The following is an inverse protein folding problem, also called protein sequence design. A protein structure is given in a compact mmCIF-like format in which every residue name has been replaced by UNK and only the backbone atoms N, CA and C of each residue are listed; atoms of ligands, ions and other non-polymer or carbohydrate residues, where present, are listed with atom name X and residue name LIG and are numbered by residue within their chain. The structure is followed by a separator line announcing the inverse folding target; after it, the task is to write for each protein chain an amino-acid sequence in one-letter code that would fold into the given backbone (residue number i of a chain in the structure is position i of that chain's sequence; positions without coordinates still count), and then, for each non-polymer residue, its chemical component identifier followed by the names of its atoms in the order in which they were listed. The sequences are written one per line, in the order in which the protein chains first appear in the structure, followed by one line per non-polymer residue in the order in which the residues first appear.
data_IF_109568895066
#
_entry.id   IF_109568895066
#
_cell.length_a   1.000
_cell.length_b   1.000
_cell.length_c   1.000
_cell.angle_alpha   90.00
_cell.angle_beta   90.00
_cell.angle_gamma   90.00
#
_symmetry.space_group_name_H-M   'P 1'
#
loop_
_entity.id
_entity.type
_entity.pdbx_description
1 polymer ?
#
# COMPACT_ATOMS: atom_id res chain seq x y z
N UNK A 1 -32.24 19.30 -19.41
CA UNK A 1 -32.39 17.93 -18.01
C UNK A 1 -31.07 17.27 -18.46
N UNK A 2 -29.75 17.93 -17.48
CA UNK A 2 -28.49 17.74 -17.52
C UNK A 2 -28.18 16.23 -17.13
N UNK A 3 -27.49 15.69 -17.54
CA UNK A 3 -26.68 14.16 -17.00
C UNK A 3 -25.62 14.54 -16.92
N UNK A 4 -25.14 13.87 -15.16
CA UNK A 4 -23.86 13.93 -14.82
C UNK A 4 -23.57 12.71 -14.77
N UNK A 5 -22.24 12.04 -14.96
CA UNK A 5 -21.46 11.41 -14.93
C UNK A 5 -20.40 11.71 -13.93
N UNK A 6 -20.00 10.68 -12.71
CA UNK A 6 -19.29 10.67 -11.45
C UNK A 6 -18.63 10.05 -11.22
N UNK A 7 -17.30 10.24 -11.58
CA UNK A 7 -16.63 8.89 -11.41
C UNK A 7 -15.88 9.17 -9.87
N UNK A 8 -16.59 7.98 -8.63
CA UNK A 8 -15.90 8.46 -7.45
C UNK A 8 -14.65 7.47 -7.20
N UNK A 9 -14.01 7.82 -6.29
CA UNK A 9 -12.31 7.24 -5.98
C UNK A 9 -12.29 7.84 -4.01
N UNK A 10 -12.01 7.02 -3.20
CA UNK A 10 -11.21 6.77 -2.20
C UNK A 10 -9.85 7.89 -1.97
N UNK A 11 -9.60 8.89 -1.60
CA UNK A 11 -8.16 9.32 -1.15
C UNK A 11 -8.00 8.86 0.15
N UNK A 12 -7.39 8.07 0.03
CA UNK A 12 -7.44 7.21 2.05
C UNK A 12 -6.14 7.91 2.61
N UNK A 13 -5.41 8.66 2.15
CA UNK A 13 -4.16 9.49 2.81
C UNK A 13 -4.71 10.59 2.69
N UNK A 14 -5.59 11.23 2.52
CA UNK A 14 -6.65 12.66 2.57
C UNK A 14 -7.78 12.42 3.63
N UNK A 15 -8.14 11.13 3.81
CA UNK A 15 -9.76 10.67 4.63
C UNK A 15 -10.62 11.47 3.48
N UNK A 16 -10.51 11.55 1.99
CA UNK A 16 -11.59 12.55 1.77
C UNK A 16 -12.28 11.38 0.38
N UNK A 17 -13.32 11.54 -0.26
CA UNK A 17 -14.10 10.92 -1.05
C UNK A 17 -13.92 12.26 -2.49
N UNK A 18 -13.28 11.92 -3.73
CA UNK A 18 -12.83 12.87 -4.30
C UNK A 18 -13.58 12.01 -5.79
N UNK A 19 -14.19 12.83 -6.68
CA UNK A 19 -14.39 12.57 -7.99
C UNK A 19 -14.07 13.31 -9.06
N UNK A 20 -14.16 12.58 -10.36
CA UNK A 20 -13.87 13.55 -11.39
C UNK A 20 -15.68 13.69 -11.99
N UNK A 21 -16.07 14.76 -12.02
CA UNK A 21 -17.47 15.62 -12.27
C UNK A 21 -17.37 15.56 -14.35
N UNK A 22 -18.54 14.98 -15.37
CA UNK A 22 -18.70 15.13 -16.01
C UNK A 22 -20.34 15.67 -16.19
N UNK A 23 -20.13 16.95 -17.10
CA UNK A 23 -21.47 16.87 -17.75
C UNK A 23 -21.95 16.82 -18.98
N UNK A 24 -22.83 15.19 -18.88
CA UNK A 24 -23.19 15.04 -20.40
C UNK A 24 -24.07 16.28 -20.78
N UNK A 25 -23.50 17.08 -22.05
CA UNK A 25 -24.35 18.16 -22.81
C UNK A 25 -24.81 17.08 -23.98
N UNK A 26 -24.92 17.64 -25.08
CA UNK A 26 -25.68 16.74 -26.50
C UNK A 26 -24.37 16.67 -27.18
N UNK A 27 -23.03 17.12 -27.09
CA UNK A 27 -21.83 17.15 -27.61
C UNK A 27 -20.28 16.22 -26.60
N UNK A 28 -21.07 16.21 -25.24
CA UNK A 28 -20.06 15.48 -24.64
C UNK A 28 -19.91 13.47 -24.65
N UNK A 29 -19.05 13.33 -25.43
CA UNK A 29 -19.20 11.73 -26.00
C UNK A 29 -18.91 10.60 -24.94
N UNK A 30 -19.47 9.79 -24.78
CA UNK A 30 -19.41 8.56 -23.62
C UNK A 30 -17.88 8.43 -24.00
N UNK A 31 -17.25 8.12 -25.20
CA UNK A 31 -16.36 8.21 -25.39
C UNK A 31 -14.97 8.45 -25.12
N UNK A 32 -15.05 9.67 -24.62
CA UNK A 32 -14.16 10.73 -23.74
C UNK A 32 -13.64 9.63 -22.39
N UNK A 33 -15.37 9.53 -21.78
CA UNK A 33 -15.29 9.27 -20.02
C UNK A 33 -14.70 7.61 -20.50
N UNK A 34 -15.17 7.01 -21.09
CA UNK A 34 -14.60 5.37 -21.17
C UNK A 34 -12.73 5.56 -21.48
N UNK A 35 -12.84 6.66 -22.33
CA UNK A 35 -10.81 6.74 -22.47
C UNK A 35 -10.00 7.02 -21.09
N UNK A 36 -11.00 8.25 -20.34
CA UNK A 36 -10.39 8.36 -19.18
C UNK A 36 -10.63 7.24 -18.02
N UNK A 37 -11.41 6.47 -18.20
CA UNK A 37 -11.57 4.91 -17.01
C UNK A 37 -10.84 4.21 -17.40
N UNK A 38 -9.97 3.79 -18.79
CA UNK A 38 -9.52 3.54 -19.33
C UNK A 38 -7.92 3.78 -18.74
N UNK A 39 -7.55 5.08 -19.01
CA UNK A 39 -6.37 5.67 -18.70
C UNK A 39 -6.26 5.52 -17.21
N UNK A 40 -6.82 5.87 -16.54
CA UNK A 40 -7.14 5.77 -15.08
C UNK A 40 -6.48 4.22 -14.49
N UNK A 41 -7.43 3.38 -15.13
CA UNK A 41 -6.90 2.02 -14.80
C UNK A 41 -5.79 1.18 -14.90
N UNK A 42 -5.22 1.95 -16.37
CA UNK A 42 -4.11 1.58 -17.19
C UNK A 42 -3.35 1.73 -15.87
N UNK A 43 -2.92 3.27 -15.15
CA UNK A 43 -2.00 3.93 -14.79
C UNK A 43 -2.48 3.89 -13.24
N UNK A 44 -3.14 3.41 -12.61
CA UNK A 44 -3.64 3.38 -11.15
C UNK A 44 -3.62 1.68 -10.80
N UNK A 45 -4.01 0.96 -11.64
CA UNK A 45 -3.85 -0.03 -11.37
C UNK A 45 -5.69 -0.64 -11.49
N UNK A 46 -4.90 -2.15 -12.78
CA UNK A 46 -6.94 -2.42 -12.95
C UNK A 46 -7.82 -2.57 -11.61
N UNK A 47 -7.33 -3.26 -10.42
CA UNK A 47 -7.68 -3.22 -9.71
C UNK A 47 -8.22 -1.98 -8.52
N UNK A 48 -7.98 -0.70 -9.16
CA UNK A 48 -8.37 0.41 -8.83
C UNK A 48 -10.25 0.24 -8.16
N UNK A 49 -10.75 0.53 -7.48
CA UNK A 49 -12.01 1.28 -6.71
C UNK A 49 -12.45 2.38 -7.14
N UNK A 50 -13.14 2.15 -8.37
CA UNK A 50 -14.13 3.46 -9.20
C UNK A 50 -15.49 3.17 -8.96
N UNK A 51 -16.29 4.11 -8.29
CA UNK A 51 -17.56 4.28 -8.31
C UNK A 51 -17.87 4.79 -9.51
N UNK A 52 -19.00 4.55 -10.61
CA UNK A 52 -19.66 5.25 -11.55
C UNK A 52 -21.07 5.61 -10.96
N UNK A 53 -21.30 7.32 -10.88
CA UNK A 53 -23.13 7.48 -10.83
C UNK A 53 -23.33 7.87 -11.98
N UNK A 54 -24.74 7.52 -12.07
CA UNK A 54 -25.47 8.95 -13.29
C UNK A 54 -26.35 9.33 -12.87
N UNK A 55 -26.18 10.35 -12.48
CA UNK A 55 -27.41 12.17 -11.80
C UNK A 55 -28.09 12.76 -12.87
N UNK A 56 -29.30 12.45 -13.12
CA UNK A 56 -30.06 13.83 -13.43
C UNK A 56 -30.64 14.90 -12.98
N UNK A 57 -30.16 16.32 -13.48
CA UNK A 57 -31.01 17.50 -12.22
C UNK A 57 -31.41 18.46 -13.59
N UNK A 58 -31.83 19.33 -12.52
CA UNK A 58 -32.10 20.50 -13.72
C UNK A 58 -31.38 21.31 -14.40
N UNK A 59 -29.96 21.22 -13.62
CA UNK A 59 -28.77 22.27 -14.27
C UNK A 59 -27.57 21.54 -14.34
N UNK A 60 -26.74 22.83 -15.12
CA UNK A 60 -25.19 21.76 -14.63
C UNK A 60 -24.02 21.68 -13.61
N UNK A 61 -25.11 22.19 -12.75
CA UNK A 61 -24.04 23.07 -11.25
C UNK A 61 -24.19 21.44 -10.41
N UNK A 62 -22.71 21.60 -9.47
CA UNK A 62 -22.70 20.65 -8.57
C UNK A 62 -23.70 20.74 -7.57
N UNK A 63 -24.18 21.60 -7.41
CA UNK A 63 -25.23 22.01 -5.84
C UNK A 63 -26.24 21.29 -6.37
N UNK A 64 -26.37 21.26 -8.02
CA UNK A 64 -27.85 20.31 -8.59
C UNK A 64 -27.95 19.01 -8.01
N UNK A 65 -26.54 18.03 -8.02
CA UNK A 65 -26.06 17.07 -7.86
C UNK A 65 -26.29 17.11 -6.47
N UNK A 66 -26.08 17.91 -5.43
CA UNK A 66 -25.83 17.53 -3.96
C UNK A 66 -27.49 17.83 -3.48
N UNK A 67 -28.08 18.59 -4.23
CA UNK A 67 -29.35 19.14 -4.25
C UNK A 67 -30.18 18.10 -3.64
N UNK A 68 -30.19 17.16 -5.09
CA UNK A 68 -31.12 15.80 -5.80
C UNK A 68 -30.57 14.81 -5.10
N UNK A 69 -29.09 14.56 -3.93
CA UNK A 69 -28.89 13.26 -3.63
C UNK A 69 -27.81 13.92 -2.26
N UNK A 70 -27.89 14.13 -1.16
CA UNK A 70 -26.67 14.53 0.12
C UNK A 70 -25.77 13.17 -0.07
N UNK A 71 -25.94 11.82 -0.71
CA UNK A 71 -24.64 11.04 -0.86
C UNK A 71 -23.61 11.84 -1.20
N UNK A 72 -23.38 13.21 -2.26
CA UNK A 72 -22.43 13.60 -2.69
C UNK A 72 -21.80 14.57 -1.81
N UNK A 73 -22.57 15.27 -0.61
CA UNK A 73 -22.20 16.36 -0.04
C UNK A 73 -20.51 16.85 0.67
N UNK A 74 -20.24 15.69 0.44
CA UNK A 74 -18.79 15.38 0.99
C UNK A 74 -17.46 14.83 0.43
N UNK A 75 -18.06 14.71 -1.25
CA UNK A 75 -17.34 14.92 -2.49
C UNK A 75 -16.62 15.96 -2.79
N UNK A 76 -15.45 15.53 -2.63
CA UNK A 76 -14.38 16.97 -3.09
C UNK A 76 -14.23 16.89 -4.67
N UNK A 77 -14.50 17.23 -5.55
CA UNK A 77 -14.36 17.82 -6.82
C UNK A 77 -12.75 17.86 -7.40
N UNK A 78 -12.26 16.69 -8.31
CA UNK A 78 -10.92 17.02 -8.93
C UNK A 78 -11.37 18.02 -10.34
N UNK A 79 -10.48 18.60 -10.86
CA UNK A 79 -10.90 19.49 -11.77
C UNK A 79 -10.43 18.59 -13.12
N UNK A 80 -9.32 18.08 -13.27
CA UNK A 80 -8.56 17.25 -14.26
C UNK A 80 -8.61 15.92 -14.06
N UNK A 81 -8.50 14.76 -14.83
CA UNK A 81 -7.93 13.75 -15.10
C UNK A 81 -6.33 13.34 -14.68
N UNK A 82 -5.78 14.38 -14.88
CA UNK A 82 -4.67 14.00 -14.63
C UNK A 82 -4.35 14.15 -12.92
N UNK A 83 -4.60 15.79 -12.23
CA UNK A 83 -4.90 15.15 -11.05
C UNK A 83 -5.55 14.79 -10.21
N UNK A 84 -6.47 13.81 -10.29
CA UNK A 84 -7.09 12.52 -10.14
C UNK A 84 -6.45 11.37 -10.18
N UNK A 85 -5.56 11.37 -10.95
CA UNK A 85 -4.79 9.91 -11.40
C UNK A 85 -3.40 10.06 -10.02
N UNK A 86 -3.13 11.42 -10.24
CA UNK A 86 -2.12 11.87 -8.73
C UNK A 86 -2.61 11.42 -7.77
N UNK A 87 -3.51 11.97 -7.29
CA UNK A 87 -4.37 11.59 -6.29
C UNK A 87 -4.34 10.26 -5.44
N UNK A 88 -5.11 9.73 -6.51
CA UNK A 88 -5.77 8.36 -6.35
C UNK A 88 -4.17 7.11 -6.13
N UNK A 89 -2.86 7.63 -7.18
CA UNK A 89 -2.14 6.93 -7.45
C UNK A 89 -1.14 6.83 -6.20
N UNK A 90 -0.70 8.29 -5.50
CA UNK A 90 -0.58 8.02 -4.04
C UNK A 90 -0.92 7.25 -3.26
N UNK A 91 -2.22 6.97 -2.68
CA UNK A 91 -2.96 5.66 -2.02
C UNK A 91 -2.27 4.12 -2.75
N UNK A 92 -2.13 4.32 -3.93
CA UNK A 92 -2.03 2.72 -4.40
C UNK A 92 -0.80 2.51 -4.28
N UNK A 93 0.15 3.07 -3.72
CA UNK A 93 1.58 3.21 -3.61
C UNK A 93 1.95 2.57 -2.13
N UNK A 94 1.89 1.08 -2.08
CA UNK A 94 2.60 0.98 -0.40
C UNK A 94 3.56 1.01 -0.24
N UNK A 95 3.86 1.59 1.02
CA UNK A 95 5.17 1.60 1.55
C UNK A 95 6.07 0.84 2.92
N UNK A 96 6.72 1.07 2.91
CA UNK A 96 7.23 -0.17 4.24
C UNK A 96 6.70 0.16 5.68
N UNK A 97 6.49 1.31 6.07
CA UNK A 97 6.09 1.70 6.97
C UNK A 97 4.67 1.10 7.29
N UNK A 98 3.44 0.97 6.10
CA UNK A 98 2.26 0.74 5.98
C UNK A 98 2.22 -0.92 6.49
N UNK A 99 3.16 -2.09 5.80
CA UNK A 99 3.20 -2.96 6.21
C UNK A 99 3.72 -3.09 7.65
N UNK A 100 4.82 -2.44 7.89
CA UNK A 100 5.35 -2.62 8.98
C UNK A 100 3.70 -2.55 10.54
N UNK A 101 3.35 -1.26 10.53
CA UNK A 101 2.09 -1.33 11.03
C UNK A 101 0.99 -1.96 11.10
N UNK A 102 0.82 -2.95 10.09
CA UNK A 102 0.03 -3.90 9.65
C UNK A 102 0.25 -5.12 10.45
N UNK A 103 1.68 -5.32 10.82
CA UNK A 103 2.67 -6.18 11.57
C UNK A 103 2.54 -6.18 12.77
N UNK A 104 2.60 -5.07 13.36
CA UNK A 104 2.75 -4.72 14.77
C UNK A 104 1.09 -4.68 15.28
N UNK A 105 0.26 -4.42 14.35
CA UNK A 105 -1.11 -4.61 14.72
C UNK A 105 -2.26 -6.15 15.38
N UNK A 106 -0.64 -6.43 14.80
CA UNK A 106 -0.95 -8.79 14.97
C UNK A 106 0.23 -8.46 16.36
N UNK A 107 0.93 -8.25 16.26
CA UNK A 107 2.29 -8.62 17.72
C UNK A 107 3.12 -7.75 17.55
N UNK A 108 3.67 -7.00 18.78
CA UNK A 108 4.62 -6.29 19.26
C UNK A 108 6.18 -6.59 18.87
N UNK A 109 6.49 -6.32 17.80
CA UNK A 109 8.45 -6.07 17.67
C UNK A 109 9.38 -5.03 18.44
N UNK A 110 10.59 -5.79 18.41
CA UNK A 110 11.46 -4.85 18.35
C UNK A 110 11.81 -4.10 17.13
N UNK A 111 12.89 -2.70 16.95
CA UNK A 111 12.98 -2.59 16.08
C UNK A 111 13.59 -3.44 14.99
N UNK A 112 14.84 -4.52 16.25
CA UNK A 112 15.35 -5.57 15.07
C UNK A 112 14.53 -6.74 14.64
N UNK A 113 13.29 -6.80 15.58
CA UNK A 113 12.25 -7.52 14.75
C UNK A 113 11.71 -7.22 14.07
N UNK A 114 11.24 -6.29 13.79
CA UNK A 114 10.08 -5.48 12.60
C UNK A 114 11.15 -5.44 11.45
N UNK A 115 12.25 -4.99 11.89
CA UNK A 115 12.96 -4.76 10.32
C UNK A 115 13.28 -6.16 9.27
N UNK A 116 13.32 -7.34 10.46
CA UNK A 116 13.58 -8.79 9.47
C UNK A 116 12.06 -8.80 9.10
N UNK A 117 11.60 -9.31 9.97
CA UNK A 117 10.05 -9.43 9.14
C UNK A 117 9.41 -8.87 8.05
N UNK A 118 9.43 -7.60 8.08
CA UNK A 118 9.39 -6.98 7.25
C UNK A 118 9.95 -6.77 5.92
N UNK A 119 11.38 -7.37 5.50
CA UNK A 119 12.01 -7.76 4.99
C UNK A 119 11.93 -9.30 4.37
N UNK A 120 11.48 -10.03 5.01
CA UNK A 120 10.98 -11.46 4.81
C UNK A 120 9.72 -11.36 3.96
N UNK A 121 8.90 -10.19 4.44
CA UNK A 121 7.86 -10.44 3.96
C UNK A 121 7.88 -9.77 2.62
N UNK A 122 9.11 -8.90 2.18
CA UNK A 122 9.18 -8.10 1.29
C UNK A 122 9.65 -9.43 -0.01
N UNK A 123 10.51 -10.26 0.78
CA UNK A 123 11.32 -11.32 -0.07
C UNK A 123 10.93 -12.22 -0.36
N UNK A 124 9.78 -12.83 0.34
CA UNK A 124 8.57 -13.62 -0.13
C UNK A 124 7.71 -13.42 -0.88
N UNK A 125 7.38 -12.27 -1.12
CA UNK A 125 6.38 -11.47 -2.34
C UNK A 125 6.87 -11.47 -3.53
N UNK A 126 8.48 -10.70 -3.50
CA UNK A 126 8.98 -10.67 -4.43
C UNK A 126 9.47 -12.03 -5.11
N UNK A 127 9.70 -13.31 -4.43
CA UNK A 127 9.83 -14.48 -5.12
C UNK A 127 8.97 -15.02 -5.67
N UNK A 128 7.75 -14.86 -4.94
CA UNK A 128 6.22 -15.71 -5.31
C UNK A 128 5.37 -14.78 -6.53
N UNK A 129 5.47 -13.36 -6.50
CA UNK A 129 4.84 -13.15 -7.71
C UNK A 129 5.66 -12.19 -8.44
N UNK A 130 7.18 -11.96 -8.39
CA UNK A 130 7.58 -11.25 -9.30
C UNK A 130 7.53 -9.98 -9.01
N UNK A 131 7.06 -9.45 -8.04
CA UNK A 131 6.78 -8.00 -7.93
C UNK A 131 7.07 -7.53 -6.72
N UNK A 132 7.17 -5.96 -6.58
CA UNK A 132 7.85 -5.23 -5.48
C UNK A 132 6.93 -5.17 -4.48
N UNK A 133 6.68 -5.30 -3.38
CA UNK A 133 5.58 -4.54 -2.46
C UNK A 133 6.00 -3.13 -2.32
N UNK A 134 6.93 -2.92 -2.04
CA UNK A 134 7.05 -1.07 -1.85
C UNK A 134 8.70 -0.60 -2.43
N UNK A 135 8.70 0.36 -2.73
CA UNK A 135 10.00 0.98 -3.17
C UNK A 135 10.76 1.31 -2.11
N UNK A 136 11.14 1.11 -1.09
CA UNK A 136 11.82 1.28 0.02
C UNK A 136 13.22 0.69 -0.17
N UNK A 137 14.26 1.13 -0.05
CA UNK A 137 15.87 1.03 -0.87
C UNK A 137 16.17 -0.42 0.71
N UNK A 138 16.45 -1.23 0.33
CA UNK A 138 16.58 -2.63 1.56
C UNK A 138 18.63 -2.38 1.29
N UNK A 139 19.15 -2.16 2.65
CA UNK A 139 20.47 -2.35 2.79
C UNK A 139 21.30 -3.48 3.88
N UNK A 140 22.50 -4.26 3.62
CA UNK A 140 22.92 -4.75 4.50
C UNK A 140 23.65 -4.27 5.50
N UNK A 141 23.06 -4.38 6.60
CA UNK A 141 23.85 -4.31 7.99
C UNK A 141 24.07 -4.73 9.24
N UNK A 142 25.26 -4.46 9.77
CA UNK A 142 25.81 -5.99 10.22
C UNK A 142 24.46 -6.69 11.11
N UNK A 143 23.69 -6.38 11.77
CA UNK A 143 22.98 -7.31 12.17
C UNK A 143 21.56 -7.65 11.24
N UNK A 144 21.90 -7.86 9.89
CA UNK A 144 21.00 -8.07 8.80
C UNK A 144 20.45 -7.09 8.03
N UNK A 145 19.32 -7.49 6.74
CA UNK A 145 18.61 -6.62 6.24
C UNK A 145 17.82 -5.39 6.59
N UNK A 146 18.11 -4.12 6.68
CA UNK A 146 17.66 -3.43 7.08
C UNK A 146 16.81 -2.23 5.96
N UNK A 147 15.28 -1.73 5.85
CA UNK A 147 14.91 -1.13 5.57
C UNK A 147 15.15 0.65 6.24
N UNK A 148 15.79 1.49 5.40
CA UNK A 148 15.71 2.72 5.38
C UNK A 148 14.99 3.60 6.64
N UNK A 149 14.61 3.21 5.52
CA UNK A 149 12.50 4.31 5.76
C UNK A 149 12.40 3.83 6.92
N UNK A 150 12.00 2.63 7.08
CA UNK A 150 11.63 2.00 8.60
C UNK A 150 12.63 2.60 9.58
N UNK A 151 13.76 1.76 9.05
CA UNK A 151 14.85 2.01 10.58
C UNK A 151 14.72 3.83 10.82
N UNK A 152 14.50 4.72 10.27
CA UNK A 152 14.52 6.15 11.11
C UNK A 152 13.42 6.14 11.47
N UNK A 153 12.06 5.61 11.14
CA UNK A 153 10.39 5.72 12.00
C UNK A 153 10.55 4.96 13.37
N UNK A 154 11.59 3.86 13.54
CA UNK A 154 11.24 3.54 14.61
C UNK A 154 12.85 2.88 15.47
N UNK A 155 14.05 4.17 15.52
CA UNK A 155 15.18 3.93 15.95
C UNK A 155 14.82 4.41 17.39
N UNK A 156 14.44 5.17 17.74
CA UNK A 156 13.95 5.66 19.24
C UNK A 156 13.47 4.75 20.45
N UNK A 157 13.05 3.56 19.78
CA UNK A 157 12.55 2.18 20.77
C UNK A 157 13.58 1.01 21.11
N UNK A 158 14.98 1.30 20.37
CA UNK A 158 16.46 1.08 20.36
C UNK A 158 15.85 -0.30 20.67
N UNK A 159 16.00 -1.45 21.83
CA UNK A 159 15.86 -2.65 22.32
C UNK A 159 14.61 -3.19 22.80
N UNK A 160 13.60 -1.55 22.93
CA UNK A 160 11.97 -1.77 23.83
C UNK A 160 11.10 -2.19 22.53
N UNK A 161 9.97 -3.12 23.01
CA UNK A 161 9.08 -3.04 21.55
C UNK A 161 8.40 -1.94 21.93
N UNK A 162 8.33 -1.93 19.96
CA UNK A 162 6.65 -0.66 19.78
C UNK A 162 5.68 -1.71 19.37
N UNK A 163 5.00 -1.10 20.20
CA UNK A 163 3.64 -1.72 20.38
C UNK A 163 2.96 0.03 19.98
N UNK A 164 2.15 -0.87 18.96
CA UNK A 164 0.64 0.15 18.33
C UNK A 164 -0.19 0.57 19.37
N UNK A 165 0.16 1.96 19.89
CA UNK A 165 -1.01 2.58 20.79
C UNK A 165 -2.31 3.03 19.83
N UNK A 166 -2.27 2.76 18.61
CA UNK A 166 -3.68 3.19 17.44
C UNK A 166 -4.21 1.44 17.59
N UNK A 167 -3.91 0.25 18.39
CA UNK A 167 -4.82 -0.47 17.75
C UNK A 167 -6.33 -0.79 17.17
N UNK A 168 -7.19 0.97 17.74
CA UNK A 168 -8.30 0.92 17.37
C UNK A 168 -8.83 1.20 16.41
N UNK A 169 -7.64 2.10 15.23
CA UNK A 169 -8.50 2.50 14.40
C UNK A 169 -9.07 1.67 13.28
N UNK A 170 -10.38 1.56 13.30
CA UNK A 170 -11.14 0.74 12.49
C UNK A 170 -11.72 1.16 11.56
N UNK A 171 -11.85 0.88 10.50
CA UNK A 171 -12.67 1.45 9.51
C UNK A 171 -14.14 0.18 8.76
N UNK A 172 -15.28 1.13 8.37
CA UNK A 172 -15.97 0.10 8.23
C UNK A 172 -16.57 0.18 7.04
N UNK A 173 -16.32 -1.48 5.89
CA UNK A 173 -16.59 -1.42 4.55
C UNK A 173 -17.14 -2.54 4.27
N UNK A 174 -18.65 -1.99 3.92
CA UNK A 174 -19.85 -2.62 3.61
C UNK A 174 -20.04 -3.42 4.94
N UNK A 175 -20.27 -2.79 5.67
CA UNK A 175 -20.69 -3.00 7.28
C UNK A 175 -19.96 -4.02 7.55
N UNK A 176 -18.28 -4.26 7.62
CA UNK A 176 -17.25 -5.00 8.39
C UNK A 176 -16.74 -4.00 8.54
N UNK A 177 -16.21 -4.68 9.63
CA UNK A 177 -15.08 -3.86 10.83
C UNK A 177 -13.67 -4.19 10.29
N UNK A 178 -12.80 -3.19 9.90
CA UNK A 178 -11.66 -3.95 9.33
C UNK A 178 -10.72 -3.13 9.53
N UNK A 179 -9.70 -3.54 10.34
CA UNK A 179 -8.13 -2.63 10.66
C UNK A 179 -7.89 -1.83 9.96
N UNK A 180 -7.69 -0.63 10.36
CA UNK A 180 -7.47 0.57 8.84
C UNK A 180 -5.87 0.03 8.37
N UNK A 181 -5.11 -0.84 9.36
CA UNK A 181 -3.50 -1.03 8.29
C UNK A 181 -3.72 -1.96 7.81
N UNK A 182 -4.63 -2.92 7.88
CA UNK A 182 -4.84 -3.95 6.66
C UNK A 182 -6.12 -3.58 5.44
N UNK A 183 -6.78 -2.14 6.17
CA UNK A 183 -7.57 -1.48 4.64
C UNK A 183 -6.39 -1.30 3.68
N UNK A 184 -5.40 -0.14 4.29
CA UNK A 184 -4.21 0.44 3.81
C UNK A 184 -4.02 -0.82 2.70
N UNK A 185 -3.47 -2.08 3.20
CA UNK A 185 -2.99 -3.17 2.55
C UNK A 185 -3.91 -3.40 0.86
N UNK A 186 -4.76 -3.80 1.57
CA UNK A 186 -5.92 -3.86 0.49
C UNK A 186 -6.14 -3.26 -0.38
N UNK A 187 -6.37 -1.90 -0.18
CA UNK A 187 -6.51 -1.02 -1.21
C UNK A 187 -5.33 -0.48 -2.04
N UNK A 188 -4.30 -1.09 -1.90
CA UNK A 188 -2.92 -0.73 -2.58
C UNK A 188 -3.02 -1.50 -4.32
N UNK A 189 -2.17 -1.49 -4.72
CA UNK A 189 -1.78 -1.67 -5.90
C UNK A 189 -1.76 -3.30 -5.47
N UNK A 190 -2.31 -4.07 -6.10
CA UNK A 190 -1.73 -5.66 -6.37
C UNK A 190 -2.57 -5.82 -4.23
N UNK A 191 -3.43 -5.38 -4.04
CA UNK A 191 -3.19 -5.15 -2.82
C UNK A 191 -3.78 -7.09 -1.92
N UNK A 192 -4.71 -7.14 -2.83
CA UNK A 192 -4.76 -8.53 -1.90
C UNK A 192 -4.05 -9.89 -2.09
N UNK A 193 -3.32 -9.75 -3.52
CA UNK A 193 -2.21 -10.71 -3.38
C UNK A 193 -0.92 -10.18 -2.50
N UNK A 194 -0.51 -9.20 -1.64
CA UNK A 194 -0.22 -8.34 -0.88
C UNK A 194 -0.07 -9.22 0.69
N UNK A 195 -1.35 -8.74 0.74
CA UNK A 195 -2.38 -8.98 2.04
C UNK A 195 -2.35 -11.15 2.38
N UNK A 196 -2.54 -11.47 0.93
CA UNK A 196 -2.48 -12.85 0.95
C UNK A 196 -0.60 -13.37 1.65
N UNK A 197 0.19 -12.74 0.48
CA UNK A 197 1.73 -13.33 0.82
C UNK A 197 1.95 -12.68 2.43
N UNK A 198 1.63 -11.46 2.95
CA UNK A 198 2.18 -11.29 4.32
C UNK A 198 1.50 -12.48 5.07
N UNK A 199 0.44 -12.94 5.30
CA UNK A 199 -0.66 -13.69 5.97
C UNK A 199 0.14 -15.10 6.12
N UNK A 200 0.74 -15.39 4.56
CA UNK A 200 1.72 -17.12 4.65
C UNK A 200 2.69 -16.65 5.22
N UNK A 201 3.72 -15.28 5.10
CA UNK A 201 4.95 -15.08 5.21
C UNK A 201 5.10 -14.90 7.17
N UNK A 202 3.73 -14.29 7.71
CA UNK A 202 3.54 -14.74 9.02
C UNK A 202 3.35 -15.72 9.48
N UNK A 203 2.58 -16.69 8.99
CA UNK A 203 3.00 -18.08 9.66
C UNK A 203 3.97 -19.02 9.73
N UNK A 204 4.54 -18.66 8.42
CA UNK A 204 5.78 -19.42 8.51
C UNK A 204 6.81 -18.82 9.88
N UNK A 205 7.41 -17.22 10.06
CA UNK A 205 8.06 -16.39 10.68
C UNK A 205 7.38 -15.69 12.33
N UNK A 206 5.94 -15.91 12.69
CA UNK A 206 5.32 -15.17 13.22
C UNK A 206 5.87 -15.47 15.03
N UNK A 207 6.34 -16.40 15.25
CA UNK A 207 6.87 -17.31 16.34
C UNK A 207 8.21 -17.16 17.05
N UNK A 208 9.01 -16.44 15.44
CA UNK A 208 10.61 -16.11 16.20
C UNK A 208 10.51 -14.98 16.54
N UNK A 209 11.48 -15.02 17.45
CA UNK A 209 13.06 -13.65 17.89
C UNK A 209 13.21 -13.08 17.17
N UNK A 210 13.52 -11.92 17.20
CA UNK A 210 14.88 -11.18 16.68
C UNK A 210 15.76 -12.13 16.50
N UNK A 211 16.34 -12.32 17.33
CA UNK A 211 17.50 -13.35 17.48
C UNK A 211 17.65 -14.25 15.93
N UNK A 212 16.30 -15.21 15.95
CA UNK A 212 15.91 -16.16 15.53
C UNK A 212 15.91 -15.92 13.89
N UNK A 213 15.06 -14.38 13.79
CA UNK A 213 14.90 -14.49 12.69
C UNK A 213 16.43 -13.64 11.82
N UNK A 214 16.98 -12.49 12.77
CA UNK A 214 18.14 -12.22 12.22
C UNK A 214 19.60 -13.80 11.97
N UNK A 215 19.34 -14.81 12.50
CA UNK A 215 19.89 -15.96 12.34
C UNK A 215 19.42 -16.63 10.87
N UNK A 216 18.24 -16.48 10.58
CA UNK A 216 17.46 -16.69 8.61
C UNK A 216 18.03 -15.97 7.99
N UNK A 217 18.02 -14.66 8.17
CA UNK A 217 18.97 -13.85 7.27
C UNK A 217 20.36 -13.46 6.92
N UNK A 218 21.06 -14.46 8.35
CA UNK A 218 22.50 -14.40 8.20
C UNK A 218 22.56 -15.83 7.59
N UNK A 219 22.05 -16.97 7.36
CA UNK A 219 22.40 -18.02 6.62
C UNK A 219 23.39 -17.87 5.26
N UNK A 220 24.48 -18.90 4.91
CA UNK A 220 25.05 -18.46 4.54
C UNK A 220 24.91 -18.77 2.95
N UNK A 221 25.27 -17.95 1.82
CA UNK A 221 25.27 -17.73 0.91
C UNK A 221 23.48 -16.58 0.92
N UNK A 222 22.84 -16.44 2.11
CA UNK A 222 21.72 -15.88 1.74
C UNK A 222 21.85 -14.30 1.28
N UNK A 223 20.99 -13.55 0.61
CA UNK A 223 20.85 -12.53 0.00
C UNK A 223 21.58 -10.90 0.94
N UNK A 224 21.96 -11.11 2.08
CA UNK A 224 22.90 -10.53 3.04
C UNK A 224 23.88 -11.21 2.82
N UNK A 225 24.49 -12.40 3.22
CA UNK A 225 25.60 -12.34 2.87
C UNK A 225 26.42 -12.51 1.91
N UNK A 226 25.52 -12.35 1.03
CA UNK A 226 26.24 -12.38 -0.24
C UNK A 226 26.69 -10.31 -0.79
N UNK A 227 26.10 -9.87 -0.43
CA UNK A 227 26.08 -8.51 -0.12
C UNK A 227 27.54 -7.90 0.86
N UNK A 228 27.06 -8.54 2.17
CA UNK A 228 27.42 -7.89 3.20
C UNK A 228 29.14 -7.57 3.43
N UNK A 229 29.45 -6.82 3.18
CA UNK A 229 31.29 -6.68 3.47
C UNK A 229 31.38 -4.95 4.67
N UNK A 230 32.43 -5.76 5.92
CA UNK A 230 32.04 -5.12 7.07
C UNK A 230 32.87 -3.37 6.76
N UNK A 231 33.75 -3.32 5.26
CA UNK A 231 34.61 -2.62 5.81
C UNK A 231 33.32 -1.64 4.61
N UNK A 232 32.32 -1.62 3.80
CA UNK A 232 31.81 -0.54 3.16
C UNK A 232 30.68 -0.55 3.69
N UNK A 233 30.25 1.00 3.26
CA UNK A 233 28.92 1.53 3.48
C UNK A 233 27.51 1.02 2.86
N UNK A 234 26.40 1.41 3.49
CA UNK A 234 24.99 1.69 2.24
C UNK A 234 25.35 0.35 1.52
N UNK A 235 25.50 -0.76 1.49
CA UNK A 235 25.44 -1.80 0.31
C UNK A 235 24.20 -2.11 0.68
N UNK A 236 23.61 -2.09 -0.96
CA UNK A 236 22.02 -2.27 -1.59
C UNK A 236 22.17 -3.65 -1.28
N UNK A 237 20.65 -3.99 -1.01
CA UNK A 237 20.47 -5.51 -1.53
C UNK A 237 19.55 -5.59 -2.51
N UNK A 238 19.74 -5.76 -3.79
CA UNK A 238 18.90 -5.60 -5.23
C UNK A 238 17.97 -6.45 -4.61
N UNK A 239 16.63 -6.09 -5.65
CA UNK A 239 15.41 -7.18 -5.70
C UNK A 239 16.19 -8.60 -6.68
N UNK A 240 17.06 -8.26 -7.88
CA UNK A 240 17.39 -9.37 -8.51
C UNK A 240 18.31 -10.33 -7.10
N UNK A 241 19.10 -9.81 -6.15
CA UNK A 241 19.79 -10.53 -5.51
C UNK A 241 18.84 -11.42 -4.51
N UNK A 242 17.52 -10.48 -4.28
CA UNK A 242 16.79 -11.43 -3.55
C UNK A 242 16.13 -12.43 -4.11
N UNK A 243 15.59 -12.66 -5.33
CA UNK A 243 15.45 -13.33 -6.06
C UNK A 243 16.80 -14.17 -6.74
N UNK A 244 17.51 -14.20 -6.13
CA UNK A 244 18.98 -15.30 -6.69
C UNK A 244 18.70 -16.33 -5.46
N UNK A 245 18.67 -15.56 -4.21
CA UNK A 245 19.27 -16.12 -2.85
C UNK A 245 18.25 -16.39 -2.21
N UNK A 246 17.10 -15.30 -1.93
CA UNK A 246 16.04 -15.72 -0.86
C UNK A 246 15.38 -17.20 -0.46
N UNK A 247 15.27 -18.09 -1.46
CA UNK A 247 15.67 -19.28 -1.44
C UNK A 247 16.43 -20.17 -0.15
N UNK A 248 17.39 -19.58 0.34
CA UNK A 248 18.24 -20.29 1.61
C UNK A 248 17.84 -19.60 2.63
N UNK A 249 16.84 -18.64 3.02
CA UNK A 249 16.35 -18.21 3.85
C UNK A 249 15.10 -18.57 4.35
N UNK A 250 14.28 -19.27 2.74
CA UNK A 250 12.51 -20.13 3.61
C UNK A 250 13.32 -21.38 4.77
N UNK A 251 12.19 -20.99 5.27
CA UNK A 251 11.81 -22.61 6.33
C UNK A 251 10.69 -23.68 6.30
#
# INVERSE_FOLDING_TARGET
MFTHIILISSSYMQGKRIALHYVQDKNTSLENIKNDIFKIRHLCGEDIQLAIHKIPTENESWESVIKKDTFFSDIHLISTLNEFITEVSKDRKLKAIDVAKFILSIKPYTNLGIQKMVYLCYADYLCNYSKKMFDDKIYAYPYGPVISSLYKNFKSYEKNKIQTLDNDETIIIDNTEINAYLARVIFSKDGIEVATSLIETLKKYLNYSASQLVSITHRKNSPWDVIYDEKKFNQVISDKTIEDYHYIESV
#
